data_IF_923909347191
#
_entry.id   IF_923909347191
#
_cell.length_a   1.000
_cell.length_b   1.000
_cell.length_c   1.000
_cell.angle_alpha   90.00
_cell.angle_beta   90.00
_cell.angle_gamma   90.00
#
_symmetry.space_group_name_H-M   'P 1'
#
loop_
_entity.id
_entity.type
_entity.pdbx_description
1 polymer ?
#
# COMPACT_ATOMS: atom_id res chain seq x y z
N UNK A 1 14.92 39.39 -29.71
CA UNK A 1 16.75 39.19 -30.08
C UNK A 1 17.50 37.85 -28.96
N UNK A 2 17.14 36.95 -29.62
CA UNK A 2 17.79 36.02 -29.24
C UNK A 2 19.64 36.16 -29.55
N UNK A 3 20.21 35.42 -28.21
CA UNK A 3 20.80 34.47 -28.24
C UNK A 3 21.28 33.37 -27.34
N UNK A 4 21.59 32.57 -26.91
CA UNK A 4 22.65 31.46 -28.10
C UNK A 4 22.33 30.32 -27.77
N UNK A 5 22.82 29.69 -28.60
CA UNK A 5 23.04 27.89 -28.01
C UNK A 5 24.11 28.12 -27.14
N UNK A 6 24.07 26.84 -26.08
CA UNK A 6 25.56 25.97 -25.57
C UNK A 6 24.83 25.01 -24.91
N UNK A 7 25.06 24.33 -25.96
CA UNK A 7 25.56 22.82 -25.87
C UNK A 7 26.51 22.51 -24.88
N UNK A 8 26.84 21.54 -23.80
CA UNK A 8 27.55 21.18 -22.91
C UNK A 8 27.36 19.47 -22.48
N UNK A 9 27.74 18.72 -23.24
CA UNK A 9 28.13 17.12 -23.06
C UNK A 9 28.98 16.93 -21.86
N UNK A 10 28.43 15.80 -21.25
CA UNK A 10 29.03 15.01 -20.57
C UNK A 10 29.35 15.09 -19.33
N UNK A 11 28.50 14.67 -18.25
CA UNK A 11 28.95 13.47 -17.51
C UNK A 11 27.60 12.72 -16.38
N UNK A 12 27.10 11.64 -17.10
CA UNK A 12 25.83 11.41 -16.72
C UNK A 12 25.91 10.79 -15.08
N UNK A 13 25.96 11.26 -14.16
CA UNK A 13 25.30 10.88 -12.91
C UNK A 13 23.83 9.77 -12.87
N UNK A 14 23.95 8.68 -13.10
CA UNK A 14 22.67 7.75 -13.46
C UNK A 14 22.67 7.76 -11.93
N UNK A 15 21.75 8.90 -11.01
CA UNK A 15 21.06 8.40 -9.74
C UNK A 15 20.11 7.32 -10.23
N UNK A 16 20.21 6.26 -9.94
CA UNK A 16 19.18 5.26 -10.48
C UNK A 16 18.48 5.19 -8.95
N UNK A 17 16.86 6.00 -9.50
CA UNK A 17 15.94 5.82 -8.19
C UNK A 17 15.67 4.25 -8.32
N UNK A 18 16.16 3.65 -7.14
CA UNK A 18 15.37 2.30 -7.07
C UNK A 18 14.39 2.38 -7.00
N UNK A 19 13.67 1.39 -8.37
CA UNK A 19 12.33 1.35 -8.48
C UNK A 19 11.39 0.97 -7.40
N UNK A 20 10.60 1.55 -7.70
CA UNK A 20 9.27 1.03 -6.59
C UNK A 20 8.73 0.58 -7.17
N UNK A 21 9.12 -0.76 -6.25
CA UNK A 21 8.52 -2.29 -6.72
C UNK A 21 6.73 -1.84 -5.87
N UNK A 22 5.85 -1.40 -6.78
CA UNK A 22 4.61 -1.89 -6.40
C UNK A 22 4.64 -3.25 -5.72
N UNK A 23 4.92 -2.94 -4.23
CA UNK A 23 5.04 -3.94 -2.98
C UNK A 23 3.59 -4.76 -2.37
N UNK A 24 3.69 -5.91 -3.41
CA UNK A 24 3.34 -7.04 -2.85
C UNK A 24 3.47 -7.42 -1.53
N UNK A 25 3.37 -7.18 -0.51
CA UNK A 25 3.91 -7.18 0.67
C UNK A 25 3.12 -8.53 1.42
N UNK A 26 3.74 -9.77 1.57
CA UNK A 26 3.03 -10.74 2.23
C UNK A 26 1.93 -10.69 3.07
N UNK A 27 2.09 -9.69 3.85
CA UNK A 27 1.03 -9.24 4.58
C UNK A 27 -0.64 -8.98 4.20
N UNK A 28 -0.48 -8.40 2.84
CA UNK A 28 -1.35 -7.53 1.76
C UNK A 28 -1.88 -9.34 1.45
N UNK A 29 -1.30 -10.19 1.33
CA UNK A 29 -1.96 -11.46 0.60
C UNK A 29 -2.53 -12.19 1.79
N UNK A 30 -1.76 -12.47 3.10
CA UNK A 30 -2.12 -12.83 4.15
C UNK A 30 -3.94 -11.88 4.62
N UNK A 31 -3.40 -10.87 4.33
CA UNK A 31 -5.16 -10.14 4.66
C UNK A 31 -6.05 -10.30 3.70
N UNK A 32 -5.67 -10.56 2.43
CA UNK A 32 -7.15 -10.75 1.58
C UNK A 32 -7.33 -12.09 1.92
N UNK A 33 -6.66 -13.04 2.28
CA UNK A 33 -6.77 -14.85 2.58
C UNK A 33 -8.09 -14.96 3.49
N UNK A 34 -7.43 -14.19 5.26
CA UNK A 34 -7.91 -14.59 5.93
C UNK A 34 -9.38 -13.19 6.14
N UNK A 35 -9.86 -12.01 5.16
CA UNK A 35 -10.97 -11.56 5.31
C UNK A 35 -11.79 -11.65 4.23
N UNK A 36 -11.69 -12.64 3.00
CA UNK A 36 -12.58 -13.03 2.13
C UNK A 36 -13.89 -13.28 2.28
N UNK A 37 -13.99 -14.10 3.45
CA UNK A 37 -15.11 -14.53 3.90
C UNK A 37 -15.96 -13.40 4.71
N UNK A 38 -15.46 -12.42 5.43
CA UNK A 38 -16.03 -10.84 6.62
C UNK A 38 -16.33 -10.27 5.00
N UNK A 39 -15.52 -10.21 4.15
CA UNK A 39 -15.02 -9.09 3.04
C UNK A 39 -17.14 -9.41 2.16
N UNK A 40 -17.24 -10.66 1.72
CA UNK A 40 -18.09 -11.31 1.10
C UNK A 40 -19.58 -11.06 1.95
N UNK A 41 -19.45 -11.24 3.43
CA UNK A 41 -20.77 -10.97 4.08
C UNK A 41 -20.83 -9.22 4.54
N UNK A 42 -20.21 -8.81 4.64
CA UNK A 42 -19.99 -7.01 4.61
C UNK A 42 -19.71 -6.13 3.94
N UNK A 43 -19.08 -5.99 3.53
CA UNK A 43 -19.06 -5.58 1.98
C UNK A 43 -18.43 -5.76 0.77
N UNK A 44 -18.99 -6.85 0.62
CA UNK A 44 -19.07 -6.97 -0.93
C UNK A 44 -19.79 -5.97 -1.86
N UNK A 45 -20.54 -4.59 -1.38
CA UNK A 45 -20.91 -3.86 -2.57
C UNK A 45 -20.14 -2.61 -2.51
N UNK A 46 -18.71 -2.65 -1.96
CA UNK A 46 -17.60 -2.29 -2.52
C UNK A 46 -16.87 -2.69 -3.41
N UNK A 47 -15.55 -2.03 -4.24
CA UNK A 47 -14.66 -2.75 -5.16
C UNK A 47 -13.68 -3.11 -4.23
N UNK A 48 -13.50 -4.47 -4.03
CA UNK A 48 -12.26 -5.15 -3.45
C UNK A 48 -10.61 -4.22 -3.34
N UNK A 49 -10.42 -4.07 -2.52
CA UNK A 49 -8.74 -3.08 -1.78
C UNK A 49 -9.03 -2.18 -1.79
N UNK A 50 -9.96 -1.11 -2.54
CA UNK A 50 -10.00 0.28 -2.34
C UNK A 50 -10.03 0.62 -0.63
N UNK A 51 -10.35 2.06 -0.81
CA UNK A 51 -10.67 2.59 0.65
C UNK A 51 -12.13 2.36 1.24
N UNK A 52 -13.04 2.43 0.46
CA UNK A 52 -13.97 1.81 1.06
C UNK A 52 -14.36 0.78 1.30
N UNK A 53 -13.62 -0.24 0.79
CA UNK A 53 -13.18 -1.67 2.28
C UNK A 53 -12.82 -1.49 3.36
N UNK A 54 -11.77 -0.38 3.47
CA UNK A 54 -11.28 0.36 4.57
C UNK A 54 -12.07 0.45 5.62
N UNK A 55 -12.84 1.14 5.16
CA UNK A 55 -14.12 1.99 5.93
C UNK A 55 -15.00 1.13 6.32
N UNK A 56 -15.74 0.22 5.33
CA UNK A 56 -16.49 -0.70 5.79
C UNK A 56 -16.15 -1.78 6.88
N UNK A 57 -14.81 -2.09 7.00
CA UNK A 57 -13.86 -2.82 7.99
C UNK A 57 -13.83 -2.61 9.10
N UNK A 58 -13.42 -0.81 9.47
CA UNK A 58 -13.69 -0.59 10.41
C UNK A 58 -14.50 0.15 11.02
N UNK A 59 -16.27 0.23 10.46
CA UNK A 59 -17.45 0.05 11.15
C UNK A 59 -17.67 -1.33 11.66
N UNK A 60 -17.22 -2.17 10.65
CA UNK A 60 -17.81 -3.56 11.13
C UNK A 60 -16.84 -4.41 11.87
N UNK A 61 -15.37 -3.92 12.99
CA UNK A 61 -14.49 -4.25 13.08
C UNK A 61 -15.40 -5.52 14.41
N UNK A 62 -15.56 -5.30 14.96
CA UNK A 62 -16.23 -6.12 16.10
C UNK A 62 -17.10 -7.23 16.10
N UNK A 63 -17.64 -7.27 14.52
CA UNK A 63 -18.43 -8.86 13.59
C UNK A 63 -17.71 -9.07 12.69
N UNK A 64 -16.03 -9.03 12.40
CA UNK A 64 -15.54 -9.53 11.54
C UNK A 64 -15.12 -10.76 12.72
N UNK A 65 -14.77 -11.70 11.76
CA UNK A 65 -13.92 -13.16 12.35
C UNK A 65 -12.70 -12.35 13.17
N UNK A 66 -12.25 -13.39 14.49
CA UNK A 66 -10.79 -12.93 15.01
C UNK A 66 -9.67 -12.83 13.59
N UNK A 67 -9.80 -13.68 12.81
CA UNK A 67 -8.72 -14.03 12.11
C UNK A 67 -8.63 -12.73 11.37
N UNK A 68 -9.83 -12.03 10.72
CA UNK A 68 -9.42 -11.03 9.95
C UNK A 68 -8.97 -9.86 10.45
N UNK A 69 -9.37 -9.88 11.78
CA UNK A 69 -9.42 -8.94 12.62
C UNK A 69 -7.77 -8.70 13.06
N UNK A 70 -7.29 -10.14 13.29
CA UNK A 70 -5.69 -9.47 13.66
C UNK A 70 -4.93 -9.64 12.23
N UNK A 71 -5.32 -10.14 11.00
CA UNK A 71 -5.18 -9.80 9.80
C UNK A 71 -5.07 -8.25 9.51
N UNK A 72 -5.91 -7.55 10.00
CA UNK A 72 -5.83 -6.24 9.55
C UNK A 72 -4.86 -5.38 10.50
N UNK A 73 -4.40 -5.85 11.69
CA UNK A 73 -3.63 -5.05 12.36
C UNK A 73 -2.39 -5.33 12.58
N UNK A 74 -1.97 -6.85 11.59
CA UNK A 74 -0.53 -6.74 11.33
C UNK A 74 -0.45 -6.39 10.15
N UNK A 75 -1.23 -6.33 8.92
CA UNK A 75 -1.12 -5.79 8.25
C UNK A 75 -1.14 -3.62 8.14
N UNK A 76 -1.58 -3.38 9.00
CA UNK A 76 -1.33 -1.83 9.45
C UNK A 76 -0.18 -1.94 10.27
N UNK A 77 0.60 -2.89 10.81
CA UNK A 77 1.92 -2.54 11.28
C UNK A 77 2.89 -2.67 10.16
N UNK A 78 2.99 -3.63 9.56
CA UNK A 78 3.88 -3.38 8.46
C UNK A 78 3.64 -2.12 7.60
N UNK A 79 2.21 -1.84 7.43
CA UNK A 79 2.70 -0.18 7.07
C UNK A 79 3.03 0.66 7.82
N UNK A 80 3.20 0.97 8.52
CA UNK A 80 3.88 1.86 9.35
C UNK A 80 4.93 1.77 9.75
N UNK A 81 5.43 0.49 9.77
CA UNK A 81 7.29 -0.33 9.71
C UNK A 81 7.77 0.67 8.46
N UNK A 82 7.12 -0.22 7.12
CA UNK A 82 7.35 0.40 6.26
C UNK A 82 7.34 1.67 5.89
N UNK A 83 6.78 2.49 6.32
CA UNK A 83 6.36 4.12 6.01
C UNK A 83 7.71 4.57 7.15
N UNK A 84 8.16 4.28 7.99
CA UNK A 84 8.78 5.23 9.38
C UNK A 84 10.35 4.31 8.40
N UNK A 85 10.72 2.83 7.23
CA UNK A 85 11.99 3.53 6.89
C UNK A 85 11.83 4.60 5.67
N UNK A 86 10.78 4.54 4.70
CA UNK A 86 10.73 5.46 3.96
C UNK A 86 11.28 6.63 4.29
N UNK A 87 10.42 6.94 5.84
CA UNK A 87 10.80 8.85 6.25
C UNK A 87 12.44 8.90 6.56
N UNK A 88 13.30 7.93 6.95
CA UNK A 88 14.22 8.09 7.44
C UNK A 88 15.50 7.59 6.60
N UNK A 89 14.85 7.06 5.51
CA UNK A 89 16.03 7.64 4.14
C UNK A 89 15.65 9.11 3.54
#
# INVERSE_FOLDING_TARGET
MTPSKAAFLALGICLVPAAALAQQSPARDALKRACTGDYMEYCSEHAPGGPEVEACFKTNLKKLSPGCTAAIMAYKQEQRATRRVSEAR
#
